data_IF_450456420161
#
_entry.id   IF_450456420161
#
_cell.length_a   1.000
_cell.length_b   1.000
_cell.length_c   1.000
_cell.angle_alpha   90.00
_cell.angle_beta   90.00
_cell.angle_gamma   90.00
#
_symmetry.space_group_name_H-M   'P 1'
#
loop_
_entity.id
_entity.type
_entity.pdbx_description
1 polymer ?
#
# COMPACT_ATOMS: atom_id res chain seq x y z
N UNK A 1 40.94 -20.51 -2.75
CA UNK A 1 40.90 -19.45 -2.71
C UNK A 1 39.23 -18.76 -3.07
N UNK A 2 38.66 -19.80 -4.31
CA UNK A 2 37.22 -19.00 -4.35
C UNK A 2 35.99 -19.42 -3.66
N UNK A 3 36.34 -20.09 -2.70
CA UNK A 3 35.49 -20.34 -1.73
C UNK A 3 35.23 -19.12 -0.64
N UNK A 4 36.98 -18.68 0.03
CA UNK A 4 36.83 -17.67 0.35
C UNK A 4 36.42 -16.10 0.03
N UNK A 5 36.46 -15.78 -1.19
CA UNK A 5 35.66 -14.66 -2.16
C UNK A 5 34.16 -15.03 -1.95
N UNK A 6 33.60 -15.98 -2.14
CA UNK A 6 32.45 -16.53 -1.95
C UNK A 6 31.81 -16.41 -0.69
N UNK A 7 32.20 -16.65 0.33
CA UNK A 7 31.99 -16.06 1.60
C UNK A 7 32.18 -14.44 1.87
N UNK A 8 32.69 -14.28 1.30
CA UNK A 8 32.42 -12.46 1.30
C UNK A 8 32.13 -12.14 0.35
N UNK A 9 31.85 -12.58 -0.89
CA UNK A 9 30.65 -11.89 -1.65
C UNK A 9 29.44 -12.15 -1.82
N UNK A 10 29.11 -13.46 -1.32
CA UNK A 10 28.11 -13.90 -1.64
C UNK A 10 27.64 -14.91 -0.32
N UNK A 11 27.45 -14.53 1.10
CA UNK A 11 27.35 -15.52 2.10
C UNK A 11 25.99 -16.31 2.50
N UNK A 12 24.73 -15.57 1.60
CA UNK A 12 23.54 -16.66 0.98
C UNK A 12 23.71 -18.14 0.00
N UNK A 13 24.44 -17.88 -0.98
CA UNK A 13 25.26 -18.75 -1.42
C UNK A 13 25.80 -19.94 -0.89
N UNK A 14 26.62 -19.73 -0.57
CA UNK A 14 27.06 -20.43 0.77
C UNK A 14 26.70 -21.43 2.10
N UNK A 15 25.40 -20.76 2.20
CA UNK A 15 24.42 -21.38 3.19
C UNK A 15 23.56 -22.15 2.53
N UNK A 16 23.15 -22.03 0.87
CA UNK A 16 22.31 -22.46 0.09
C UNK A 16 23.34 -23.93 -0.84
N UNK A 17 24.68 -23.50 -0.63
CA UNK A 17 25.49 -25.12 -0.64
C UNK A 17 25.26 -26.16 0.34
N UNK A 18 25.59 -25.35 1.79
CA UNK A 18 25.54 -26.07 2.74
C UNK A 18 24.51 -26.60 2.99
N UNK A 19 23.09 -26.03 2.93
CA UNK A 19 21.94 -26.74 3.29
C UNK A 19 21.64 -28.03 2.06
N UNK A 20 21.90 -27.69 1.09
CA UNK A 20 21.83 -28.63 -0.75
C UNK A 20 22.87 -29.99 0.07
N UNK A 21 23.83 -29.84 0.63
CA UNK A 21 24.81 -30.85 1.05
C UNK A 21 24.73 -31.43 2.09
N UNK A 22 24.50 -31.02 3.09
CA UNK A 22 23.92 -31.65 4.71
C UNK A 22 22.37 -31.82 4.51
N UNK A 23 21.66 -30.98 4.12
CA UNK A 23 20.11 -30.99 4.71
C UNK A 23 19.76 -30.01 5.14
N UNK A 24 18.82 -29.75 5.60
CA UNK A 24 18.30 -29.25 7.24
C UNK A 24 19.03 -28.98 8.43
N UNK A 25 19.60 -27.73 8.40
CA UNK A 25 20.58 -27.31 9.39
C UNK A 25 20.29 -26.28 10.38
N UNK A 26 20.10 -26.25 11.84
CA UNK A 26 20.02 -25.24 12.61
C UNK A 26 21.11 -24.35 12.39
N UNK A 27 21.10 -22.75 12.46
CA UNK A 27 21.71 -21.80 12.85
C UNK A 27 23.43 -22.33 13.45
N UNK A 28 22.77 -23.13 14.56
CA UNK A 28 24.24 -23.52 15.35
C UNK A 28 25.03 -24.95 14.28
N UNK A 29 24.24 -25.59 13.83
CA UNK A 29 24.84 -26.75 13.40
C UNK A 29 25.57 -26.28 11.77
N UNK A 30 24.80 -25.05 11.80
CA UNK A 30 25.53 -24.65 9.96
C UNK A 30 27.15 -24.57 10.54
N UNK A 31 27.02 -23.07 11.53
CA UNK A 31 28.02 -22.45 12.21
C UNK A 31 28.98 -23.98 12.60
N UNK A 32 28.48 -24.57 12.74
CA UNK A 32 29.88 -26.16 13.26
C UNK A 32 30.63 -26.40 11.67
N UNK A 33 29.70 -26.64 11.04
CA UNK A 33 29.87 -27.85 9.90
C UNK A 33 30.77 -26.38 8.91
N UNK A 34 30.29 -25.39 9.14
CA UNK A 34 31.73 -24.31 8.02
C UNK A 34 32.53 -24.01 8.70
N UNK A 35 32.77 -23.99 9.79
CA UNK A 35 34.20 -23.49 10.52
C UNK A 35 34.80 -24.83 11.06
N UNK A 36 34.09 -26.47 11.11
CA UNK A 36 34.61 -27.44 11.17
C UNK A 36 35.40 -27.67 9.54
N UNK A 37 34.70 -27.38 8.36
CA UNK A 37 35.22 -27.43 7.06
C UNK A 37 36.43 -26.32 6.64
N UNK A 38 36.46 -25.28 7.77
CA UNK A 38 37.59 -24.52 7.17
C UNK A 38 37.37 -23.61 6.55
N UNK A 39 35.89 -23.40 6.06
CA UNK A 39 35.44 -22.35 5.14
C UNK A 39 35.04 -20.93 5.79
N UNK A 40 35.04 -21.24 7.17
CA UNK A 40 34.41 -19.87 7.78
C UNK A 40 35.53 -19.65 9.14
N UNK A 41 35.91 -19.12 9.98
CA UNK A 41 36.45 -18.72 11.29
C UNK A 41 35.47 -18.51 12.26
N UNK A 42 35.25 -18.79 13.13
CA UNK A 42 34.26 -18.27 14.15
C UNK A 42 33.82 -17.09 14.38
N UNK A 43 35.28 -16.47 14.52
CA UNK A 43 35.34 -14.73 14.87
C UNK A 43 34.22 -14.47 13.88
N UNK A 44 33.96 -14.33 12.62
CA UNK A 44 34.09 -14.09 11.73
C UNK A 44 32.20 -14.36 11.24
N UNK A 45 31.77 -15.70 12.23
CA UNK A 45 30.40 -15.89 11.75
C UNK A 45 29.19 -15.03 12.18
N UNK A 46 28.94 -14.31 13.12
CA UNK A 46 28.25 -12.73 13.35
C UNK A 46 27.94 -12.46 12.19
N UNK A 47 29.08 -11.62 11.33
CA UNK A 47 28.95 -11.24 10.50
C UNK A 47 28.60 -11.26 9.36
N UNK A 48 28.76 -12.90 8.90
CA UNK A 48 28.64 -13.34 7.63
C UNK A 48 27.07 -14.28 8.26
N UNK A 49 26.58 -14.46 8.78
CA UNK A 49 25.27 -14.67 9.55
C UNK A 49 24.15 -13.96 8.99
N UNK A 50 24.46 -12.91 9.60
CA UNK A 50 23.76 -11.68 9.16
C UNK A 50 23.31 -11.08 8.09
N UNK A 51 25.03 -10.97 7.38
CA UNK A 51 24.77 -10.32 6.03
C UNK A 51 23.83 -11.96 4.93
N UNK A 52 24.42 -12.87 5.34
CA UNK A 52 23.33 -14.22 4.58
C UNK A 52 22.23 -14.01 4.92
N UNK A 53 21.56 -14.02 6.57
CA UNK A 53 19.72 -14.21 6.92
C UNK A 53 19.47 -12.91 6.28
N UNK A 54 20.04 -11.63 6.01
CA UNK A 54 18.83 -10.62 5.43
C UNK A 54 18.62 -10.99 4.00
N UNK A 55 19.69 -11.85 3.52
CA UNK A 55 19.20 -12.01 1.85
C UNK A 55 18.54 -13.24 1.75
N UNK A 56 18.68 -14.37 2.59
CA UNK A 56 18.21 -15.40 2.77
C UNK A 56 16.62 -15.30 2.96
N UNK A 57 15.76 -14.27 4.01
CA UNK A 57 15.04 -14.23 4.25
C UNK A 57 13.92 -13.28 3.26
N UNK A 58 14.91 -12.83 2.01
CA UNK A 58 13.92 -12.85 0.78
C UNK A 58 13.62 -13.73 -0.38
N UNK A 59 14.32 -14.82 0.41
CA UNK A 59 14.86 -15.68 -0.96
C UNK A 59 13.51 -16.77 -0.66
N UNK A 60 12.62 -17.28 -1.39
CA UNK A 60 12.01 -17.96 -1.59
C UNK A 60 12.18 -19.69 -1.83
N UNK A 61 13.45 -19.96 -1.72
CA UNK A 61 13.83 -21.27 -2.05
C UNK A 61 14.82 -21.74 -0.61
N UNK A 62 14.37 -20.61 0.33
CA UNK A 62 15.39 -20.86 1.79
C UNK A 62 14.19 -20.58 2.89
N UNK A 63 13.83 -21.87 3.71
CA UNK A 63 12.56 -21.34 4.75
C UNK A 63 13.65 -21.38 6.15
N UNK A 64 13.76 -19.80 6.58
CA UNK A 64 14.41 -19.31 7.56
C UNK A 64 13.31 -19.43 8.86
N UNK A 65 13.48 -20.64 9.90
CA UNK A 65 12.49 -20.93 11.50
C UNK A 65 12.40 -19.32 11.70
N UNK A 66 11.21 -19.17 12.68
CA UNK A 66 11.06 -17.74 13.22
C UNK A 66 11.81 -18.74 14.87
N UNK A 67 11.54 -19.70 15.11
CA UNK A 67 12.80 -20.44 16.29
C UNK A 67 14.29 -20.58 16.06
N UNK A 68 14.98 -19.81 16.68
CA UNK A 68 16.21 -20.30 16.62
C UNK A 68 16.98 -22.24 16.28
N UNK A 69 15.92 -22.70 17.35
CA UNK A 69 15.77 -24.05 17.62
C UNK A 69 15.78 -24.68 16.31
N UNK A 70 14.79 -24.69 15.63
CA UNK A 70 14.42 -25.04 14.52
C UNK A 70 15.16 -24.83 12.98
N UNK A 71 15.35 -25.83 12.32
CA UNK A 71 16.25 -26.20 10.78
C UNK A 71 15.79 -24.95 10.07
N UNK A 72 16.87 -24.82 9.74
CA UNK A 72 16.78 -23.90 8.25
C UNK A 72 16.85 -24.93 7.23
N UNK A 73 16.03 -24.80 6.18
CA UNK A 73 15.32 -25.60 5.25
C UNK A 73 15.79 -25.07 3.55
N UNK A 74 16.00 -25.75 2.84
CA UNK A 74 16.23 -25.66 1.30
C UNK A 74 15.12 -26.23 0.86
N UNK A 75 14.12 -25.64 0.04
CA UNK A 75 13.00 -26.05 -0.16
C UNK A 75 13.13 -26.33 -1.69
N UNK A 76 13.00 -27.77 -1.92
CA UNK A 76 12.33 -28.51 -3.52
C UNK A 76 11.48 -27.35 -4.81
N UNK A 77 10.88 -26.63 -3.87
CA UNK A 77 10.20 -25.59 -4.12
C UNK A 77 9.86 -24.72 -4.22
N UNK A 78 10.57 -23.04 -4.73
CA UNK A 78 9.91 -21.71 -3.89
C UNK A 78 9.22 -22.08 -3.02
N UNK A 79 9.91 -21.39 -1.57
CA UNK A 79 8.81 -21.17 -0.36
C UNK A 79 7.70 -20.06 -1.38
N UNK A 80 6.68 -20.78 -2.08
CA UNK A 80 5.67 -19.86 -2.81
C UNK A 80 4.19 -20.56 -1.66
N UNK A 81 3.85 -19.87 -1.58
CA UNK A 81 2.07 -19.94 -0.95
C UNK A 81 1.45 -20.95 -1.84
N UNK A 82 2.02 -22.10 -0.32
CA UNK A 82 1.54 -23.66 -0.76
C UNK A 82 0.13 -23.77 -0.65
N UNK A 83 -0.86 -24.74 -0.81
CA UNK A 83 -1.91 -25.34 -0.95
C UNK A 83 -2.53 -24.49 0.57
N UNK A 84 -1.77 -24.87 1.68
CA UNK A 84 -2.56 -24.70 2.91
C UNK A 84 -2.20 -23.49 3.48
N UNK A 85 -1.29 -22.36 2.75
CA UNK A 85 -1.47 -20.88 2.98
C UNK A 85 -2.40 -20.38 1.77
N UNK A 86 -2.89 -20.72 0.71
CA UNK A 86 -4.45 -20.42 0.37
C UNK A 86 -5.46 -21.54 0.75
N UNK A 87 -5.47 -22.12 1.25
CA UNK A 87 -6.38 -22.95 2.29
C UNK A 87 -6.37 -22.11 3.34
N UNK A 88 -5.37 -21.30 3.85
CA UNK A 88 -6.25 -20.61 5.44
C UNK A 88 -6.46 -19.00 4.66
N UNK A 89 -5.98 -19.00 3.36
CA UNK A 89 -6.74 -17.40 3.28
C UNK A 89 -8.54 -18.18 2.29
N UNK A 90 -8.45 -18.75 2.15
CA UNK A 90 -10.19 -19.44 1.73
C UNK A 90 -10.99 -19.46 2.99
N UNK A 91 -10.79 -19.96 4.01
CA UNK A 91 -11.33 -19.41 5.52
C UNK A 91 -10.94 -18.44 5.79
N UNK A 92 -10.20 -17.52 6.15
CA UNK A 92 -10.07 -16.10 6.56
C UNK A 92 -11.21 -15.46 6.41
N UNK A 93 -11.72 -14.73 7.70
CA UNK A 93 -13.03 -13.73 7.70
C UNK A 93 -12.80 -12.74 7.84
N UNK A 94 -11.51 -11.73 8.62
CA UNK A 94 -11.20 -10.72 9.50
C UNK A 94 -10.36 -10.05 7.63
N UNK A 95 -11.11 -8.80 7.24
CA UNK A 95 -11.00 -7.87 6.58
C UNK A 95 -9.77 -7.69 6.08
N UNK A 96 -8.53 -7.20 7.07
CA UNK A 96 -7.74 -6.60 7.08
C UNK A 96 -6.77 -7.78 6.97
N UNK A 97 -6.93 -8.89 7.86
CA UNK A 97 -6.02 -10.01 7.53
C UNK A 97 -5.92 -10.39 5.91
N UNK A 98 -7.37 -10.59 5.44
CA UNK A 98 -7.38 -11.06 3.82
C UNK A 98 -6.63 -10.41 3.33
N UNK A 99 -6.36 -8.48 3.65
CA UNK A 99 -5.79 -8.02 2.91
C UNK A 99 -4.44 -7.77 2.52
N UNK A 100 -3.77 -8.28 4.35
CA UNK A 100 -2.57 -8.10 4.79
C UNK A 100 -1.78 -9.64 3.60
N UNK A 101 -2.47 -10.78 4.01
CA UNK A 101 -1.87 -11.99 3.31
C UNK A 101 -2.30 -11.75 1.48
N UNK A 102 -2.85 -11.11 0.98
CA UNK A 102 -3.05 -10.64 -0.31
C UNK A 102 -1.67 -9.46 -0.84
N UNK A 103 -1.38 -8.22 -0.28
CA UNK A 103 -0.36 -7.71 -0.02
C UNK A 103 1.17 -8.48 0.13
N UNK A 104 1.12 -9.30 0.72
CA UNK A 104 2.73 -10.31 0.77
C UNK A 104 2.44 -10.81 -0.57
N UNK A 105 1.67 -11.59 -0.88
CA UNK A 105 1.41 -12.69 -2.54
C UNK A 105 2.29 -11.16 -3.59
N UNK A 106 1.59 -10.30 -3.27
CA UNK A 106 1.90 -8.90 -4.34
C UNK A 106 3.43 -8.71 -4.38
N UNK A 107 3.57 -8.45 -3.16
CA UNK A 107 5.63 -7.89 -3.26
C UNK A 107 6.65 -8.94 -3.79
N UNK A 108 5.45 -10.22 -4.01
CA UNK A 108 6.36 -11.14 -4.39
C UNK A 108 6.44 -11.45 -6.45
N UNK A 109 7.06 -10.87 -7.11
CA UNK A 109 6.59 -11.12 -8.39
C UNK A 109 6.49 -12.44 -8.50
N UNK A 110 7.51 -13.18 -7.99
CA UNK A 110 7.74 -14.62 -8.61
C UNK A 110 6.56 -15.47 -8.22
N UNK A 111 6.54 -15.55 -6.68
CA UNK A 111 5.16 -16.18 -6.57
C UNK A 111 3.61 -16.15 -7.16
N UNK A 112 3.86 -14.61 -7.29
CA UNK A 112 2.50 -14.25 -8.41
C UNK A 112 2.36 -14.92 -9.38
N UNK A 113 3.46 -14.98 -10.40
CA UNK A 113 3.60 -15.42 -11.84
C UNK A 113 3.32 -17.48 -11.09
N UNK A 114 3.54 -17.42 -10.18
CA UNK A 114 3.41 -19.35 -10.19
C UNK A 114 1.99 -19.53 -9.79
N UNK A 115 1.36 -18.47 -8.96
CA UNK A 115 0.03 -18.89 -8.65
C UNK A 115 -1.18 -19.77 -9.88
N UNK A 116 -1.80 -21.10 -9.45
CA UNK A 116 -2.32 -21.74 -10.50
C UNK A 116 -3.84 -21.04 -10.42
N UNK A 117 -4.41 -21.66 -11.64
CA UNK A 117 -5.80 -21.03 -11.92
C UNK A 117 -6.72 -21.24 -10.62
N UNK A 118 -6.70 -22.71 -10.21
CA UNK A 118 -7.74 -22.84 -8.44
C UNK A 118 -7.05 -21.74 -7.39
N UNK A 119 -6.01 -21.58 -7.31
CA UNK A 119 -5.67 -20.63 -6.01
C UNK A 119 -5.71 -19.28 -6.64
N UNK A 120 -6.08 -18.90 -8.00
CA UNK A 120 -6.45 -17.32 -8.45
C UNK A 120 -7.54 -17.28 -7.96
N UNK A 121 -8.51 -18.39 -7.87
CA UNK A 121 -9.99 -18.36 -7.94
C UNK A 121 -10.61 -18.10 -6.38
N UNK A 122 -9.49 -18.75 -5.94
CA UNK A 122 -9.68 -18.33 -4.04
C UNK A 122 -9.07 -16.90 -4.05
N UNK A 123 -7.79 -16.02 -4.40
CA UNK A 123 -7.57 -14.78 -4.33
C UNK A 123 -8.56 -14.07 -5.12
N UNK A 124 -9.49 -14.17 -6.04
CA UNK A 124 -10.43 -13.75 -6.49
C UNK A 124 -11.82 -13.96 -5.68
N UNK A 125 -12.22 -14.68 -4.93
CA UNK A 125 -13.13 -14.50 -4.25
C UNK A 125 -12.99 -14.25 -2.61
N UNK A 126 -11.54 -14.20 -2.51
CA UNK A 126 -11.86 -13.14 -1.41
C UNK A 126 -11.59 -11.45 -1.52
N UNK A 127 -11.17 -11.67 -2.47
CA UNK A 127 -11.01 -9.99 -2.85
C UNK A 127 -12.51 -9.49 -2.99
N UNK A 128 -13.24 -10.18 -4.04
CA UNK A 128 -14.90 -10.18 -3.18
C UNK A 128 -15.59 -10.07 -2.38
N UNK A 129 -15.07 -10.74 -1.44
CA UNK A 129 -16.03 -10.96 0.08
C UNK A 129 -14.87 -9.54 0.56
N UNK A 130 -14.17 -8.69 0.51
CA UNK A 130 -13.53 -7.67 1.13
C UNK A 130 -14.34 -6.98 0.47
N UNK A 131 -14.11 -6.89 -1.04
CA UNK A 131 -15.39 -5.66 -1.37
C UNK A 131 -17.08 -5.79 -1.10
N UNK A 132 -17.33 -6.64 -0.86
CA UNK A 132 -18.98 -6.77 -0.25
C UNK A 132 -19.39 -6.28 1.31
N UNK A 133 -18.21 -6.88 2.24
CA UNK A 133 -18.06 -7.12 3.18
C UNK A 133 -17.48 -5.41 4.18
N UNK A 134 -16.80 -4.54 3.32
CA UNK A 134 -16.44 -3.65 3.84
C UNK A 134 -17.78 -2.37 3.26
N UNK A 135 -18.21 -2.03 4.45
CA UNK A 135 -19.56 -0.93 4.50
C UNK A 135 -18.93 0.29 3.83
N UNK A 136 -20.11 0.61 3.77
CA UNK A 136 -19.48 2.18 3.82
C UNK A 136 -19.17 3.42 4.55
N UNK A 137 -18.60 2.21 5.92
CA UNK A 137 -17.99 3.02 6.95
C UNK A 137 -16.41 2.55 6.89
N UNK A 138 -15.87 1.87 5.94
CA UNK A 138 -14.63 1.60 5.70
C UNK A 138 -14.23 1.32 4.36
N UNK A 139 -14.45 2.88 3.58
CA UNK A 139 -14.47 3.17 2.28
C UNK A 139 -12.81 2.89 1.89
N UNK A 140 -11.55 2.71 2.91
CA UNK A 140 -10.61 2.94 2.84
C UNK A 140 -10.26 1.11 2.74
N UNK A 141 -10.77 0.06 3.52
CA UNK A 141 -10.67 -1.15 3.31
C UNK A 141 -11.04 -1.72 1.65
N UNK A 142 -12.67 -1.15 1.35
CA UNK A 142 -12.47 -1.21 0.15
C UNK A 142 -11.88 -1.02 -1.35
N UNK A 143 -11.64 0.51 -0.92
CA UNK A 143 -10.33 0.76 -2.16
C UNK A 143 -9.02 0.24 -2.21
N UNK A 144 -8.24 -0.18 -1.27
CA UNK A 144 -6.97 -1.09 -0.43
C UNK A 144 -7.76 -2.82 -1.06
N UNK A 145 -8.67 -3.12 -1.27
CA UNK A 145 -9.07 -4.20 -2.14
C UNK A 145 -9.06 -4.46 -3.41
N UNK A 146 -9.79 -3.35 -3.92
CA UNK A 146 -9.91 -3.40 -5.03
C UNK A 146 -8.63 -2.74 -5.68
N UNK A 147 -7.35 -2.43 -5.09
CA UNK A 147 -6.18 -1.47 -5.29
C UNK A 147 -5.47 -2.92 -5.61
N UNK A 148 -5.26 -3.87 -5.13
CA UNK A 148 -5.00 -5.02 -4.63
C UNK A 148 -5.11 -6.11 -5.62
N UNK A 149 -6.76 -6.49 -6.42
CA UNK A 149 -7.18 -7.06 -7.26
C UNK A 149 -7.02 -7.05 -8.43
N UNK A 150 -6.35 -5.40 -8.61
CA UNK A 150 -5.40 -4.82 -9.80
C UNK A 150 -3.88 -5.14 -9.46
N UNK A 151 -3.79 -5.38 -8.24
CA UNK A 151 -2.42 -5.58 -8.82
C UNK A 151 -1.70 -7.00 -8.62
N UNK A 152 -3.04 -7.73 -8.19
CA UNK A 152 -3.12 -9.75 -8.45
C UNK A 152 -3.53 -9.66 -9.93
N UNK A 153 -3.88 -8.84 -10.69
CA UNK A 153 -3.74 -8.84 -12.19
C UNK A 153 -5.42 -9.83 -12.27
N UNK A 154 -6.23 -9.22 -11.25
CA UNK A 154 -7.66 -10.08 -11.40
C UNK A 154 -8.11 -9.32 -12.52
N UNK A 155 -8.95 -10.60 -12.92
CA UNK A 155 -10.24 -10.20 -14.18
C UNK A 155 -11.15 -9.33 -13.67
N UNK A 156 -12.12 -8.22 -14.21
CA UNK A 156 -13.37 -7.82 -13.81
C UNK A 156 -14.35 -8.52 -13.49
N UNK A 157 -14.40 -9.84 -14.15
CA UNK A 157 -15.43 -11.13 -14.39
C UNK A 157 -14.98 -11.60 -13.34
N UNK A 158 -13.69 -12.23 -12.61
CA UNK A 158 -13.20 -12.71 -11.32
C UNK A 158 -13.70 -11.84 -10.06
N UNK A 159 -13.42 -10.46 -10.00
CA UNK A 159 -13.58 -9.74 -8.81
C UNK A 159 -13.90 -8.12 -9.23
N UNK A 160 -15.23 -7.72 -9.34
CA UNK A 160 -15.67 -6.96 -9.64
C UNK A 160 -15.04 -5.67 -9.00
N UNK A 161 -13.89 -5.51 -8.82
CA UNK A 161 -12.84 -4.17 -8.36
C UNK A 161 -13.29 -2.97 -9.26
N UNK A 162 -13.75 -3.04 -10.63
CA UNK A 162 -13.45 -2.02 -11.28
C UNK A 162 -15.23 -0.68 -10.89
N UNK A 163 -15.85 -1.71 -10.38
CA UNK A 163 -17.41 -0.98 -10.10
C UNK A 163 -16.90 -0.59 -8.78
N UNK A 164 -16.14 -0.98 -7.74
CA UNK A 164 -16.44 -0.20 -6.96
C UNK A 164 -15.28 1.16 -6.96
N UNK A 165 -14.25 1.00 -7.91
CA UNK A 165 -13.80 2.03 -8.22
C UNK A 165 -14.62 2.93 -8.91
N UNK A 166 -15.49 2.87 -9.57
CA UNK A 166 -16.16 3.97 -9.99
C UNK A 166 -17.46 4.48 -9.17
N UNK A 167 -17.74 3.21 -8.39
CA UNK A 167 -18.56 4.26 -7.04
C UNK A 167 -17.64 5.66 -6.55
N UNK A 168 -16.49 5.27 -6.22
CA UNK A 168 -15.62 6.38 -5.33
C UNK A 168 -15.61 7.39 -6.25
N UNK A 169 -15.62 7.38 -7.45
CA UNK A 169 -15.58 8.48 -7.93
C UNK A 169 -16.81 9.43 -8.59
N UNK A 170 -18.22 8.93 -8.11
CA UNK A 170 -19.45 9.17 -8.57
C UNK A 170 -19.92 9.40 -6.69
N UNK A 171 -20.60 10.77 -7.03
CA UNK A 171 -21.74 11.10 -6.16
C UNK A 171 -21.16 12.01 -4.75
N UNK A 172 -19.47 12.47 -4.96
CA UNK A 172 -19.03 12.77 -3.42
C UNK A 172 -18.76 11.82 -2.57
N UNK A 173 -18.29 10.45 -2.95
CA UNK A 173 -18.21 8.88 -2.22
C UNK A 173 -16.73 9.28 -2.17
N UNK A 174 -16.00 9.97 -2.80
CA UNK A 174 -14.53 10.26 -2.46
C UNK A 174 -14.31 10.81 -1.24
N UNK A 175 -14.60 11.31 -0.92
CA UNK A 175 -15.00 12.69 0.48
C UNK A 175 -14.54 11.60 1.74
N UNK A 176 -15.66 10.98 2.21
CA UNK A 176 -15.50 9.89 3.23
C UNK A 176 -14.11 8.82 2.96
N UNK A 177 -13.73 8.90 1.84
CA UNK A 177 -12.63 7.85 1.24
C UNK A 177 -11.48 8.63 1.87
N UNK A 178 -11.23 9.64 1.60
CA UNK A 178 -9.86 10.18 1.76
C UNK A 178 -9.95 10.71 3.31
N UNK A 179 -11.14 10.89 3.92
CA UNK A 179 -10.91 10.88 5.57
C UNK A 179 -11.17 9.61 6.17
N UNK A 180 -11.23 8.32 5.33
CA UNK A 180 -10.89 6.84 6.13
C UNK A 180 -9.47 6.89 5.93
N UNK A 181 -8.64 7.16 4.64
CA UNK A 181 -7.64 6.54 5.05
C UNK A 181 -6.34 7.37 5.56
N UNK A 182 -5.51 6.34 5.97
CA UNK A 182 -3.86 6.85 6.66
C UNK A 182 -3.38 7.98 5.69
N UNK A 183 -2.72 8.84 6.09
CA UNK A 183 -2.28 9.60 5.40
C UNK A 183 -0.94 9.08 4.31
N UNK A 184 -0.04 8.29 4.77
CA UNK A 184 0.80 7.23 3.85
C UNK A 184 -0.01 6.47 2.53
N UNK A 185 -1.31 6.21 2.66
CA UNK A 185 -2.60 5.43 1.98
C UNK A 185 -2.89 6.68 1.00
N UNK A 186 -2.70 7.54 1.15
CA UNK A 186 -3.97 8.98 0.14
C UNK A 186 -2.83 9.29 -1.10
N UNK A 187 -1.80 9.28 -1.29
CA UNK A 187 -0.82 9.53 -2.70
C UNK A 187 -0.95 8.22 -3.66
N UNK A 188 -0.92 6.82 -2.72
CA UNK A 188 -1.09 5.54 -3.61
C UNK A 188 -2.65 5.25 -3.81
N UNK A 189 -3.62 5.96 -3.29
CA UNK A 189 -4.69 5.55 -3.52
C UNK A 189 -5.43 6.67 -4.56
N UNK A 190 -5.15 7.90 -4.31
CA UNK A 190 -5.58 8.69 -5.76
C UNK A 190 -4.61 8.89 -6.96
N UNK A 191 -3.57 8.67 -7.15
CA UNK A 191 -2.76 7.75 -8.56
C UNK A 191 -3.54 6.60 -9.07
N UNK A 192 -3.89 5.88 -8.15
CA UNK A 192 -4.69 4.35 -8.30
C UNK A 192 -5.90 5.02 -9.39
N UNK A 193 -6.77 5.68 -8.30
CA UNK A 193 -8.02 6.13 -9.20
C UNK A 193 -7.37 6.80 -10.24
N UNK A 194 -7.03 8.11 -9.78
CA UNK A 194 -6.44 8.80 -11.57
C UNK A 194 -6.41 7.79 -12.72
N UNK A 195 -5.26 6.47 -12.52
CA UNK A 195 -4.70 5.73 -13.60
C UNK A 195 -6.21 4.99 -13.89
N UNK A 196 -7.37 4.55 -13.65
CA UNK A 196 -8.46 4.07 -13.87
C UNK A 196 -9.55 5.54 -14.83
N UNK A 197 -9.29 6.22 -14.49
CA UNK A 197 -10.18 7.30 -14.69
C UNK A 197 -9.88 8.15 -14.83
N UNK A 198 -9.16 9.44 -15.49
CA UNK A 198 -8.65 10.45 -14.97
C UNK A 198 -9.38 11.56 -15.48
N UNK A 199 -10.40 11.75 -16.00
CA UNK A 199 -11.51 12.58 -15.91
C UNK A 199 -12.48 12.40 -15.06
N UNK A 200 -13.02 11.13 -14.80
CA UNK A 200 -14.13 11.15 -13.57
C UNK A 200 -13.05 11.31 -11.81
N UNK A 201 -11.72 10.81 -12.16
CA UNK A 201 -10.99 11.40 -10.97
C UNK A 201 -10.84 12.82 -10.65
N UNK A 202 -10.60 13.86 -11.53
CA UNK A 202 -10.40 15.06 -11.46
C UNK A 202 -11.73 15.54 -10.97
N UNK A 203 -13.19 15.41 -11.79
CA UNK A 203 -14.10 15.94 -11.57
C UNK A 203 -14.79 15.25 -10.20
N UNK A 204 -14.34 14.46 -9.27
CA UNK A 204 -14.59 13.85 -8.17
C UNK A 204 -13.65 15.07 -7.24
N UNK A 205 -11.94 14.71 -7.47
CA UNK A 205 -11.71 15.46 -6.40
C UNK A 205 -11.91 17.53 -6.43
N UNK A 206 -12.18 17.85 -7.54
CA UNK A 206 -12.36 19.34 -7.97
C UNK A 206 -13.50 19.49 -7.19
N UNK A 207 -14.93 18.78 -6.91
CA UNK A 207 -16.01 18.70 -6.85
C UNK A 207 -15.83 18.93 -5.21
N UNK A 208 -15.05 18.37 -4.02
CA UNK A 208 -15.00 17.83 -2.60
C UNK A 208 -13.54 18.59 -2.19
N UNK A 209 -13.20 19.69 -3.39
CA UNK A 209 -11.89 20.27 -2.89
C UNK A 209 -12.38 21.05 -1.57
N UNK A 210 -13.02 21.33 -1.64
CA UNK A 210 -13.58 22.32 -0.45
C UNK A 210 -13.80 21.92 0.91
N UNK A 211 -13.91 20.55 0.83
CA UNK A 211 -14.81 19.97 1.95
C UNK A 211 -13.64 18.75 2.69
N UNK A 212 -12.26 19.18 1.95
CA UNK A 212 -10.86 17.71 2.34
C UNK A 212 -10.30 18.56 3.50
N UNK A 213 -9.96 17.57 4.23
CA UNK A 213 -9.32 18.16 5.69
C UNK A 213 -7.97 18.20 5.15
N UNK A 214 -6.93 18.93 5.86
CA UNK A 214 -5.78 19.68 5.24
C UNK A 214 -4.62 18.63 4.83
N UNK A 215 -4.67 17.18 5.26
CA UNK A 215 -3.50 16.15 4.90
C UNK A 215 -4.03 15.92 3.33
N UNK A 216 -5.76 15.38 3.28
CA UNK A 216 -6.42 14.92 1.99
C UNK A 216 -6.38 15.94 1.01
N UNK A 217 -6.82 17.15 1.28
CA UNK A 217 -6.21 18.81 0.36
C UNK A 217 -4.73 18.33 -0.10
N UNK A 218 -4.18 18.57 0.99
CA UNK A 218 -2.49 18.69 0.25
C UNK A 218 -2.29 17.38 -0.90
N UNK A 219 -2.46 16.47 -0.82
CA UNK A 219 -2.52 14.85 -1.29
C UNK A 219 -2.98 15.83 -2.63
N UNK A 220 -4.45 15.59 -2.86
CA UNK A 220 -5.04 15.93 -3.64
C UNK A 220 -4.45 17.06 -4.33
N UNK A 221 -4.43 18.45 -3.72
CA UNK A 221 -3.69 19.46 -4.81
C UNK A 221 -2.04 18.89 -5.20
N UNK A 222 -1.55 18.35 -4.59
CA UNK A 222 -0.36 18.36 -5.52
C UNK A 222 -0.61 17.29 -6.37
N UNK A 223 -1.79 16.26 -6.76
CA UNK A 223 -1.92 15.42 -7.94
C UNK A 223 -2.65 16.45 -9.10
N UNK A 224 -3.43 17.30 -8.60
CA UNK A 224 -4.00 18.23 -9.51
C UNK A 224 -2.91 19.31 -10.53
N UNK A 225 -1.97 19.71 -9.84
CA UNK A 225 -1.48 20.69 -10.16
C UNK A 225 -0.16 19.76 -11.28
N UNK A 226 0.25 18.39 -10.94
CA UNK A 226 0.82 18.03 -11.36
C UNK A 226 0.47 17.60 -12.55
N UNK A 227 -1.31 16.90 -12.91
CA UNK A 227 -1.79 16.60 -13.41
C UNK A 227 -2.34 17.78 -14.17
N UNK A 228 -2.02 19.07 -14.40
CA UNK A 228 -2.42 20.62 -15.10
C UNK A 228 -3.63 21.12 -14.67
N UNK A 229 -4.41 20.72 -13.55
CA UNK A 229 -5.79 21.02 -13.18
C UNK A 229 -5.35 22.69 -12.23
N UNK A 230 -4.36 23.22 -12.28
CA UNK A 230 -3.86 24.33 -11.94
C UNK A 230 -5.16 25.63 -11.96
N UNK A 231 -5.54 25.76 -13.06
CA UNK A 231 -6.83 26.75 -13.27
C UNK A 231 -8.17 26.77 -12.62
N UNK A 232 -8.35 25.18 -12.75
CA UNK A 232 -10.01 24.58 -12.13
C UNK A 232 -9.75 24.86 -10.26
N UNK A 233 -8.47 24.70 -10.03
CA UNK A 233 -8.18 24.56 -8.59
C UNK A 233 -8.21 26.50 -8.32
N UNK A 234 -7.37 27.20 -9.25
CA UNK A 234 -7.43 28.01 -8.57
C UNK A 234 -8.81 29.10 -8.83
N UNK A 235 -9.50 28.84 -9.61
CA UNK A 235 -11.44 28.81 -9.61
C UNK A 235 -11.67 28.72 -8.52
N UNK A 236 -11.91 27.75 -7.74
CA UNK A 236 -12.30 27.39 -7.00
C UNK A 236 -11.87 27.64 -5.65
N UNK A 237 -10.55 28.33 -5.07
CA UNK A 237 -9.89 29.02 -4.30
C UNK A 237 -10.29 30.02 -4.15
N UNK A 238 -10.60 30.50 -5.35
CA UNK A 238 -10.85 32.31 -5.63
C UNK A 238 -12.59 32.57 -4.83
N UNK A 239 -13.01 31.70 -5.35
CA UNK A 239 -14.70 31.73 -5.29
C UNK A 239 -14.46 31.54 -3.85
N UNK A 240 -13.85 30.24 -2.94
CA UNK A 240 -14.05 30.21 -1.56
C UNK A 240 -13.89 31.46 -0.79
N UNK A 241 -12.99 32.18 -1.34
CA UNK A 241 -12.29 33.59 -0.89
C UNK A 241 -12.81 34.85 -1.26
N UNK A 242 -13.73 34.83 -1.97
CA UNK A 242 -14.91 35.68 -2.76
C UNK A 242 -16.19 35.68 -1.51
N UNK A 243 -16.57 34.00 -1.39
CA UNK A 243 -18.38 33.70 -0.73
C UNK A 243 -18.41 33.99 0.86
N UNK A 244 -17.15 34.36 1.38
CA UNK A 244 -16.51 33.50 3.00
C UNK A 244 -16.94 32.14 3.56
N UNK A 245 -16.71 31.31 2.09
CA UNK A 245 -16.70 29.59 2.63
C UNK A 245 -15.47 29.58 2.56
N UNK A 246 -14.46 30.18 2.17
CA UNK A 246 -13.18 29.37 3.11
C UNK A 246 -12.88 28.84 4.32
N UNK A 247 -12.48 27.64 4.03
CA UNK A 247 -12.03 26.99 5.26
C UNK A 247 -11.06 26.89 5.42
N UNK A 248 -10.46 26.65 6.79
CA UNK A 248 -9.14 26.83 7.84
C UNK A 248 -8.13 25.97 6.90
N UNK A 249 -8.51 24.58 6.38
CA UNK A 249 -8.22 24.11 5.67
C UNK A 249 -7.19 24.64 4.40
N UNK A 250 -8.36 25.23 3.39
CA UNK A 250 -7.54 25.92 2.59
C UNK A 250 -6.71 27.02 2.53
N UNK A 251 -7.09 27.80 3.52
CA UNK A 251 -6.01 28.82 4.12
C UNK A 251 -4.59 28.33 4.49
N UNK A 252 -4.67 27.36 5.51
CA UNK A 252 -3.52 26.54 5.92
C UNK A 252 -2.63 26.30 4.53
N UNK A 253 -3.54 25.63 3.50
CA UNK A 253 -2.83 25.11 2.12
C UNK A 253 -2.25 26.81 1.50
N UNK A 254 -2.82 27.95 1.43
CA UNK A 254 -2.32 28.98 0.60
C UNK A 254 -1.36 29.45 1.44
N UNK A 255 -0.83 29.42 2.77
CA UNK A 255 0.03 29.89 3.81
C UNK A 255 1.49 28.89 3.54
N UNK A 256 0.99 27.64 3.58
CA UNK A 256 1.97 26.80 3.26
C UNK A 256 2.99 26.72 2.02
N UNK A 257 2.02 27.20 0.68
CA UNK A 257 2.07 27.05 -0.95
C UNK A 257 2.23 28.12 -1.35
N UNK A 258 3.18 29.52 -0.84
CA UNK A 258 3.62 30.47 -1.12
C UNK A 258 3.20 31.20 -2.43
N UNK A 259 4.37 30.08 -3.48
CA UNK A 259 4.50 30.14 -4.83
C UNK A 259 3.01 30.24 -5.81
N UNK A 260 2.13 29.10 -5.52
CA UNK A 260 1.38 29.12 -6.40
C UNK A 260 -0.12 29.82 -6.06
N UNK A 261 0.13 30.29 -4.85
CA UNK A 261 -0.92 31.26 -3.98
C UNK A 261 -0.95 32.52 -4.61
N UNK A 262 0.52 33.13 -4.78
CA UNK A 262 1.26 34.20 -5.04
C UNK A 262 0.36 34.49 -6.97
N UNK A 263 0.95 33.36 -7.86
CA UNK A 263 0.27 33.19 -9.19
C UNK A 263 -1.02 33.68 -9.48
N UNK A 264 -1.73 33.13 -8.30
CA UNK A 264 -3.20 32.68 -8.38
C UNK A 264 -3.76 34.22 -8.78
N UNK A 265 -3.22 35.48 -7.31
CA UNK A 265 -3.85 36.58 -7.15
C UNK A 265 -5.01 36.41 -6.46
N UNK A 266 -5.11 35.97 -5.63
CA UNK A 266 -6.54 35.12 -5.06
C UNK A 266 -7.20 36.29 -4.27
N UNK A 267 -8.67 36.91 -4.33
CA UNK A 267 -9.44 37.66 -3.51
C UNK A 267 -9.01 37.76 -2.00
N UNK A 268 -8.23 38.72 -1.19
CA UNK A 268 -8.30 38.50 0.09
C UNK A 268 -9.29 37.86 0.88
N UNK A 269 -8.36 36.96 1.72
CA UNK A 269 -9.80 35.91 2.21
C UNK A 269 -10.64 36.42 3.55
N UNK A 270 -12.02 36.44 3.23
CA UNK A 270 -12.46 36.48 4.51
C UNK A 270 -13.26 35.15 5.44
N UNK A 271 -12.44 35.44 6.15
CA UNK A 271 -12.82 34.42 7.76
C UNK A 271 -13.38 34.41 7.97
N UNK A 272 -14.39 33.81 8.68
CA UNK A 272 -15.57 33.27 9.60
C UNK A 272 -14.82 32.98 10.71
N UNK A 273 -15.34 33.86 11.84
CA UNK A 273 -14.78 33.57 13.23
C UNK A 273 -15.62 32.22 13.53
N UNK A 274 -14.94 31.65 14.83
CA UNK A 274 -15.81 30.23 15.04
C UNK A 274 -17.48 30.51 15.42
N UNK A 275 -17.79 31.40 15.88
CA UNK A 275 -18.91 31.91 16.38
C UNK A 275 -19.77 32.13 14.90
N UNK A 276 -18.85 32.83 14.22
CA UNK A 276 -19.89 33.10 12.76
C UNK A 276 -20.27 31.98 11.90
N UNK A 277 -19.02 31.03 11.93
CA UNK A 277 -18.96 29.59 11.90
C UNK A 277 -20.58 28.57 12.21
N UNK A 278 -20.91 28.84 13.48
CA UNK A 278 -21.38 28.15 13.99
C UNK A 278 -22.99 28.66 13.63
N UNK A 279 -23.29 30.00 13.77
CA UNK A 279 -24.78 30.40 13.30
C UNK A 279 -24.95 30.29 11.81
N UNK A 280 -23.88 30.37 10.80
CA UNK A 280 -24.24 29.60 9.31
C UNK A 280 -24.54 28.44 9.45
N UNK A 281 -23.57 27.59 10.42
CA UNK A 281 -24.34 26.13 10.23
C UNK A 281 -25.98 26.27 10.93
N UNK A 282 -26.20 26.66 12.02
CA UNK A 282 -27.53 26.61 12.49
C UNK A 282 -28.10 27.00 11.77
N UNK A 283 -27.75 28.15 10.44
CA UNK A 283 -29.14 29.06 9.61
C UNK A 283 -29.46 27.62 8.42
N UNK A 284 -28.27 27.18 8.01
CA UNK A 284 -27.79 26.03 7.25
C UNK A 284 -28.52 24.86 7.16
N UNK A 285 -28.70 24.60 8.37
CA UNK A 285 -28.82 22.99 8.74
C UNK A 285 -30.41 22.65 8.46
N UNK A 286 -30.58 21.97 7.51
CA UNK A 286 -32.43 21.12 6.94
C UNK A 286 -33.30 21.33 8.47
N UNK A 287 -34.28 21.42 8.38
CA UNK A 287 -34.85 21.10 9.69
C UNK A 287 -35.72 19.60 9.64
#
# INVERSE_FOLDING_TARGET
DGLQQLVQEKPAEVVRLALASFGPLTAAALQEKLVQGGVLIEADWKRFWDGARKVLKADPMVEIPAKRTDPIRLLDRAAGYDDLWFDKLANERDLKAILARGRELAESPASLAAVQPAQRLILANRMAFVLRGATSRQPGLRLQAARLAAQLNLAPGECDWPAAVREFLQGGAILPLLHDLPARELRPALEFLWAQDAAAARSALLGQLRHLHYTPLQEAMDLLLAQGAGEDCRQIFAEACATHLVRQEMLLWILRNPKPAAEWDLPAPTVLTPGQRAVTAAVNAPD
#
